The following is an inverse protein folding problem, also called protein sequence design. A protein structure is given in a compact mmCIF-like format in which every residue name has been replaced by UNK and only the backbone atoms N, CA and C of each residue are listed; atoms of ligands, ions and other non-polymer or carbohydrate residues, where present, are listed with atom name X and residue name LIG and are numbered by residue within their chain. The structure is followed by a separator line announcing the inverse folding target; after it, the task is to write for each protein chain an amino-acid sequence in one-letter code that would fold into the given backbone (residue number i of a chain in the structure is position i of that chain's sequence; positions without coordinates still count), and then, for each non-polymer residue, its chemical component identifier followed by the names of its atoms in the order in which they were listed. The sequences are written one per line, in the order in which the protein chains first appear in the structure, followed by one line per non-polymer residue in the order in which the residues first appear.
data_IF_435435439898
#
_entry.id   IF_435435439898
#
_cell.length_a   1.000
_cell.length_b   1.000
_cell.length_c   1.000
_cell.angle_alpha   90.00
_cell.angle_beta   90.00
_cell.angle_gamma   90.00
#
_symmetry.space_group_name_H-M   'P 1'
#
loop_
_entity.id
_entity.type
_entity.pdbx_description
1 polymer ?
#
# COMPACT_ATOMS: atom_id res chain seq x y z
N UNK A 1 -44.42 -18.33 -10.99
CA UNK A 1 -44.21 -16.86 -12.06
C UNK A 1 -44.04 -16.03 -11.72
N UNK A 2 -42.89 -15.11 -11.45
CA UNK A 2 -42.83 -13.44 -11.12
C UNK A 2 -41.42 -12.98 -11.82
N UNK A 3 -42.39 -12.64 -13.08
CA UNK A 3 -41.12 -12.36 -13.88
C UNK A 3 -40.49 -11.20 -13.70
N UNK A 4 -38.67 -11.14 -14.32
CA UNK A 4 -38.08 -10.19 -14.42
C UNK A 4 -38.36 -8.82 -14.09
N UNK A 5 -37.44 -8.26 -13.13
CA UNK A 5 -37.46 -7.31 -12.33
C UNK A 5 -36.19 -6.54 -13.57
N UNK A 6 -36.52 -5.69 -14.52
CA UNK A 6 -35.54 -5.14 -15.09
C UNK A 6 -34.59 -4.38 -14.59
N UNK A 7 -33.47 -5.35 -14.45
CA UNK A 7 -31.71 -4.73 -14.11
C UNK A 7 -31.69 -3.33 -15.14
N UNK A 8 -32.01 -2.03 -14.72
CA UNK A 8 -31.20 -0.88 -15.41
C UNK A 8 -30.31 -1.16 -15.13
N UNK A 9 -29.86 -1.21 -16.48
CA UNK A 9 -28.21 -1.33 -16.78
C UNK A 9 -27.90 0.27 -16.96
N UNK A 10 -26.92 0.49 -16.05
CA UNK A 10 -26.55 1.87 -15.54
C UNK A 10 -26.32 2.17 -16.35
N UNK A 11 -25.89 3.62 -17.25
CA UNK A 11 -25.97 4.17 -18.29
C UNK A 11 -24.65 4.27 -18.04
N UNK A 12 -24.09 4.52 -19.26
CA UNK A 12 -22.46 4.43 -19.29
C UNK A 12 -21.73 5.42 -18.96
N UNK A 13 -20.82 5.43 -18.49
CA UNK A 13 -19.76 6.21 -17.89
C UNK A 13 -20.27 7.86 -18.92
N UNK A 14 -20.80 8.96 -18.39
CA UNK A 14 -20.83 10.14 -18.88
C UNK A 14 -20.14 11.39 -18.63
N UNK A 15 -19.29 10.90 -17.42
CA UNK A 15 -17.98 12.25 -16.92
C UNK A 15 -16.78 10.73 -16.36
N UNK A 16 -15.54 11.66 -15.84
CA UNK A 16 -14.50 10.91 -16.26
C UNK A 16 -14.28 10.90 -14.61
N UNK A 17 -15.47 11.03 -13.71
CA UNK A 17 -15.54 10.60 -12.37
C UNK A 17 -16.71 10.04 -12.19
N UNK A 18 -17.57 9.10 -13.01
CA UNK A 18 -17.86 8.37 -13.30
C UNK A 18 -17.59 7.19 -12.59
N UNK A 19 -18.22 6.39 -11.72
CA UNK A 19 -17.50 4.75 -11.23
C UNK A 19 -19.13 4.05 -11.31
N UNK A 20 -18.78 3.04 -11.39
CA UNK A 20 -19.78 1.68 -11.10
C UNK A 20 -19.52 0.84 -9.97
N UNK A 21 -21.09 1.54 -8.78
CA UNK A 21 -21.09 0.68 -7.87
C UNK A 21 -21.98 -0.33 -7.68
N UNK A 22 -21.11 -1.59 -8.54
CA UNK A 22 -22.00 -3.15 -9.33
C UNK A 22 -22.75 -3.59 -7.44
N UNK A 23 -22.10 -3.70 -6.53
CA UNK A 23 -22.27 -4.19 -4.90
C UNK A 23 -21.65 -3.28 -3.79
N UNK A 24 -22.82 -3.11 -2.94
CA UNK A 24 -22.29 -2.95 -1.42
C UNK A 24 -23.13 -3.67 -0.65
N UNK A 25 -22.86 -4.72 -0.57
CA UNK A 25 -23.72 -5.65 1.12
C UNK A 25 -22.84 -5.44 1.91
N UNK A 26 -23.54 -5.41 3.06
CA UNK A 26 -23.57 -5.62 4.46
C UNK A 26 -23.75 -7.22 4.91
N UNK A 27 -22.42 -7.87 5.64
CA UNK A 27 -23.23 -9.43 5.45
C UNK A 27 -23.14 -9.21 7.26
N UNK A 28 -24.15 -9.44 7.75
CA UNK A 28 -24.44 -9.68 9.41
C UNK A 28 -23.78 -11.16 9.89
N UNK A 29 -23.40 -11.24 11.05
CA UNK A 29 -22.27 -12.35 11.53
C UNK A 29 -23.65 -13.66 11.40
N UNK A 30 -24.67 -13.29 11.29
CA UNK A 30 -25.83 -14.56 11.13
C UNK A 30 -26.06 -14.76 9.78
N UNK A 31 -24.96 -14.00 8.96
CA UNK A 31 -25.12 -14.63 7.14
C UNK A 31 -26.16 -13.31 6.61
N UNK A 32 -27.03 -12.98 7.27
CA UNK A 32 -28.11 -12.15 6.56
C UNK A 32 -27.14 -11.08 5.27
N UNK A 33 -27.69 -11.12 4.16
CA UNK A 33 -27.13 -9.85 3.42
C UNK A 33 -28.16 -9.06 3.26
N UNK A 34 -27.67 -7.49 3.09
CA UNK A 34 -28.05 -6.45 3.44
C UNK A 34 -27.77 -5.57 2.10
N UNK A 35 -28.26 -5.08 1.42
CA UNK A 35 -27.82 -3.86 0.43
C UNK A 35 -27.91 -2.49 0.64
N UNK A 36 -26.78 -1.71 0.73
CA UNK A 36 -26.54 -0.74 1.53
C UNK A 36 -26.31 0.53 0.40
N UNK A 37 -26.35 0.04 -0.66
CA UNK A 37 -26.24 1.22 -2.18
C UNK A 37 -27.07 2.32 -2.17
N UNK A 38 -28.36 2.52 -1.46
CA UNK A 38 -29.15 3.22 -1.64
C UNK A 38 -29.33 4.41 -0.76
N UNK A 39 -27.89 3.83 0.37
CA UNK A 39 -28.28 4.30 1.85
C UNK A 39 -26.46 5.45 1.93
N UNK A 40 -25.83 4.91 0.70
CA UNK A 40 -24.65 4.89 0.83
C UNK A 40 -24.47 6.48 0.86
N UNK A 41 -23.60 7.52 1.39
CA UNK A 41 -23.48 9.06 1.10
C UNK A 41 -22.28 8.61 0.66
N UNK A 42 -21.07 8.25 1.12
CA UNK A 42 -19.71 8.38 0.78
C UNK A 42 -19.15 6.85 0.73
N UNK A 43 -18.48 6.31 -0.28
CA UNK A 43 -17.56 5.29 -0.26
C UNK A 43 -16.33 5.80 -0.57
N UNK A 44 -15.05 5.76 0.56
CA UNK A 44 -13.64 5.52 0.57
C UNK A 44 -12.72 4.65 0.53
N UNK A 45 -12.33 4.48 -0.05
CA UNK A 45 -10.80 3.03 0.07
C UNK A 45 -9.92 3.44 -0.70
N UNK A 46 -8.90 2.89 1.01
CA UNK A 46 -7.71 3.07 0.55
C UNK A 46 -6.56 1.89 0.15
N UNK A 47 -5.44 2.28 -1.04
CA UNK A 47 -4.36 1.76 -0.96
C UNK A 47 -3.37 2.18 -0.77
N UNK A 48 -2.30 1.76 0.23
CA UNK A 48 -1.26 2.57 0.74
C UNK A 48 -0.01 1.33 0.52
N UNK A 49 1.52 1.90 -0.33
CA UNK A 49 2.18 0.99 -0.39
C UNK A 49 2.88 1.13 1.15
N UNK A 50 3.00 1.98 2.02
CA UNK A 50 3.19 1.96 3.12
C UNK A 50 2.40 1.25 4.68
N UNK A 51 1.07 0.92 3.66
CA UNK A 51 -0.02 0.23 4.73
C UNK A 51 -0.01 -0.78 4.53
N UNK A 52 0.05 -2.27 5.31
CA UNK A 52 -0.31 -3.60 5.21
C UNK A 52 -1.33 -4.25 4.58
N UNK A 53 -2.33 -3.20 4.86
CA UNK A 53 -3.36 -4.05 4.33
C UNK A 53 -4.73 -2.65 4.22
N UNK A 54 -5.28 -2.95 2.85
CA UNK A 54 -6.49 -2.48 2.50
C UNK A 54 -7.27 -1.62 3.27
N UNK A 55 -7.98 -0.27 2.87
CA UNK A 55 -8.79 -0.35 4.09
C UNK A 55 -9.55 1.18 3.87
N UNK A 56 -10.36 1.09 4.51
CA UNK A 56 -11.45 2.33 3.97
C UNK A 56 -13.15 2.36 4.88
N UNK A 57 -14.33 3.23 4.65
CA UNK A 57 -15.43 3.77 5.14
C UNK A 57 -15.95 3.81 4.46
N UNK A 58 -17.50 3.55 5.14
CA UNK A 58 -18.11 4.24 4.26
C UNK A 58 -19.51 4.70 5.56
N UNK A 59 -19.93 5.88 4.65
CA UNK A 59 -21.00 6.61 5.34
C UNK A 59 -22.23 6.72 4.80
N UNK A 60 -22.78 5.87 6.09
CA UNK A 60 -24.83 5.74 5.33
C UNK A 60 -25.46 6.76 6.00
N UNK A 61 -26.84 6.95 5.67
CA UNK A 61 -28.01 7.15 5.83
C UNK A 61 -28.98 6.56 6.72
N UNK A 62 -29.03 6.01 7.74
CA UNK A 62 -29.61 4.93 8.23
C UNK A 62 -31.22 5.53 8.56
N UNK A 63 -32.47 5.08 7.92
CA UNK A 63 -33.78 5.66 8.06
C UNK A 63 -34.33 4.35 8.66
N UNK A 64 -33.96 3.25 9.00
CA UNK A 64 -34.42 2.05 9.54
C UNK A 64 -34.39 1.08 10.62
N UNK A 65 -32.93 1.97 11.00
CA UNK A 65 -32.22 1.90 12.60
C UNK A 65 -31.51 0.31 12.34
N UNK A 66 -30.77 0.12 11.52
CA UNK A 66 -30.18 -0.78 10.83
C UNK A 66 -29.42 -1.33 12.56
N UNK A 67 -28.45 0.13 12.96
CA UNK A 67 -27.31 -0.66 14.24
C UNK A 67 -28.33 -1.53 15.63
N UNK A 68 -29.62 -1.14 15.44
CA UNK A 68 -30.28 -1.62 16.57
C UNK A 68 -31.09 -3.03 16.08
N UNK A 69 -31.57 -2.60 14.52
CA UNK A 69 -31.68 -4.15 14.46
C UNK A 69 -30.85 -5.35 13.99
N UNK A 70 -29.61 -4.87 13.94
CA UNK A 70 -28.56 -5.55 13.72
C UNK A 70 -27.69 -6.05 14.54
N UNK A 71 -27.87 -5.12 15.63
CA UNK A 71 -26.89 -5.57 16.90
C UNK A 71 -25.55 -6.06 16.73
N UNK A 72 -25.10 -4.77 15.92
CA UNK A 72 -23.53 -5.24 15.08
C UNK A 72 -22.53 -5.45 16.28
N UNK A 73 -21.93 -6.30 15.89
CA UNK A 73 -20.92 -7.32 17.32
C UNK A 73 -19.19 -7.15 16.62
N UNK A 74 -19.38 -6.16 15.70
CA UNK A 74 -17.74 -6.34 15.26
C UNK A 74 -17.70 -7.54 14.45
N UNK A 75 -18.23 -8.33 14.34
CA UNK A 75 -18.52 -9.63 13.06
C UNK A 75 -18.85 -9.47 11.70
N UNK A 76 -19.07 -8.47 11.69
CA UNK A 76 -19.75 -7.75 9.73
C UNK A 76 -18.69 -8.05 9.25
N UNK A 77 -19.12 -8.03 7.65
CA UNK A 77 -18.41 -7.99 6.77
C UNK A 77 -19.18 -7.27 5.54
N UNK A 78 -17.99 -6.61 5.05
CA UNK A 78 -18.52 -5.55 3.56
C UNK A 78 -17.91 -6.32 2.40
N UNK A 79 -19.05 -6.37 1.77
CA UNK A 79 -19.34 -6.80 -0.09
C UNK A 79 -18.67 -5.86 -0.32
N UNK A 80 -18.34 -5.48 -1.77
CA UNK A 80 -18.05 -4.23 -2.17
C UNK A 80 -17.20 -4.29 -3.68
N UNK A 81 -18.16 -4.66 -4.91
CA UNK A 81 -17.67 -4.15 -6.14
C UNK A 81 -17.86 -3.22 -6.52
N UNK A 82 -16.54 -2.32 -7.04
CA UNK A 82 -16.70 -1.40 -8.04
C UNK A 82 -15.47 -1.27 -8.64
N UNK A 83 -16.36 -0.18 -9.72
CA UNK A 83 -14.93 -0.27 -10.71
C UNK A 83 -14.89 0.95 -11.96
N UNK A 84 -14.24 1.45 -12.84
CA UNK A 84 -14.89 2.24 -13.76
C UNK A 84 -15.39 1.28 -15.05
N UNK A 85 -16.79 2.08 -15.26
CA UNK A 85 -17.60 1.70 -16.54
C UNK A 85 -17.00 1.11 -17.47
N UNK A 86 -16.12 0.15 -17.70
CA UNK A 86 -15.83 -0.06 -18.92
C UNK A 86 -15.22 -1.75 -19.08
N UNK A 87 -16.21 -2.49 -20.24
CA UNK A 87 -15.58 -3.80 -20.96
C UNK A 87 -16.01 -4.81 -19.54
N UNK A 88 -16.95 -5.08 -19.31
CA UNK A 88 -17.56 -6.46 -19.21
C UNK A 88 -16.74 -7.28 -18.29
N UNK A 89 -15.54 -7.54 -17.86
CA UNK A 89 -14.60 -8.12 -16.82
C UNK A 89 -15.40 -7.87 -15.25
N UNK A 90 -15.75 -8.96 -14.54
CA UNK A 90 -15.90 -9.39 -13.50
C UNK A 90 -14.93 -8.50 -12.69
N UNK A 91 -14.65 -7.60 -12.35
CA UNK A 91 -13.51 -6.88 -11.33
C UNK A 91 -13.94 -7.42 -10.09
N UNK A 92 -13.66 -8.44 -9.72
CA UNK A 92 -13.86 -9.41 -8.65
C UNK A 92 -14.13 -8.43 -6.98
N UNK A 93 -15.41 -9.28 -6.45
CA UNK A 93 -15.70 -8.65 -5.43
C UNK A 93 -15.39 -8.73 -4.20
N UNK A 94 -14.71 -7.77 -3.74
CA UNK A 94 -14.03 -7.74 -2.18
C UNK A 94 -14.95 -7.68 -1.20
N UNK A 95 -14.15 -8.83 0.02
CA UNK A 95 -15.13 -9.09 1.42
C UNK A 95 -14.10 -8.13 2.02
N UNK A 96 -14.35 -6.90 2.94
CA UNK A 96 -13.95 -6.75 4.27
C UNK A 96 -14.40 -6.74 5.59
N UNK A 97 -13.50 -6.57 6.86
CA UNK A 97 -14.01 -7.17 8.00
C UNK A 97 -14.41 -5.65 8.31
N UNK A 98 -15.50 -5.07 8.96
CA UNK A 98 -16.04 -3.81 9.81
C UNK A 98 -15.39 -3.93 10.91
N UNK A 99 -14.35 -3.51 11.88
CA UNK A 99 -13.69 -3.35 12.30
C UNK A 99 -14.43 -2.50 13.57
N UNK A 100 -15.00 -1.08 13.16
CA UNK A 100 -15.44 0.13 13.91
C UNK A 100 -16.34 0.93 13.32
N UNK A 101 -17.49 1.38 14.31
CA UNK A 101 -18.47 2.16 13.74
C UNK A 101 -18.01 3.86 14.56
N UNK A 102 -18.65 4.54 13.91
CA UNK A 102 -18.32 6.35 14.27
C UNK A 102 -18.93 7.55 13.76
N UNK A 103 -19.41 8.10 14.89
CA UNK A 103 -20.02 9.39 13.71
C UNK A 103 -21.69 9.82 13.71
N UNK A 104 -22.15 8.45 14.77
CA UNK A 104 -23.70 8.28 14.99
C UNK A 104 -24.25 9.93 14.79
N UNK A 105 -24.97 10.18 14.25
CA UNK A 105 -25.30 11.74 14.40
C UNK A 105 -26.91 11.87 14.11
N UNK A 106 -27.74 12.46 14.30
CA UNK A 106 -29.37 13.03 13.89
C UNK A 106 -29.05 13.29 12.24
N UNK A 107 -29.35 12.96 11.40
CA UNK A 107 -29.28 13.23 9.82
C UNK A 107 -31.08 14.35 9.88
N UNK A 108 -30.68 15.73 9.57
CA UNK A 108 -31.65 16.64 9.37
C UNK A 108 -33.66 16.39 9.70
N UNK A 109 -33.31 15.39 9.08
CA UNK A 109 -34.78 14.97 9.39
C UNK A 109 -35.07 13.59 11.01
N UNK A 110 -35.88 13.69 12.04
CA UNK A 110 -35.99 13.00 13.28
C UNK A 110 -36.22 11.87 12.88
N UNK A 111 -36.29 11.06 11.59
CA UNK A 111 -35.93 9.47 11.82
C UNK A 111 -34.88 9.00 11.17
N UNK A 112 -33.94 9.89 10.34
CA UNK A 112 -32.80 9.35 10.48
C UNK A 112 -31.45 9.56 10.70
N UNK A 113 -30.56 8.44 10.65
CA UNK A 113 -28.87 8.94 11.39
C UNK A 113 -28.48 8.89 10.52
N UNK A 114 -27.02 9.19 10.42
CA UNK A 114 -25.96 8.98 10.15
C UNK A 114 -24.82 8.08 10.47
N UNK A 115 -24.12 8.01 10.00
CA UNK A 115 -22.62 7.05 10.84
C UNK A 115 -21.74 6.29 9.56
N UNK A 116 -20.53 6.47 9.95
CA UNK A 116 -19.57 5.79 9.13
C UNK A 116 -19.04 4.03 9.99
N UNK A 117 -18.66 3.61 8.68
CA UNK A 117 -18.19 2.37 9.17
C UNK A 117 -16.78 2.14 8.63
N UNK A 118 -16.42 1.77 9.68
CA UNK A 118 -14.56 1.34 9.07
C UNK A 118 -14.26 -0.17 8.64
N UNK A 119 -13.61 -0.35 7.53
CA UNK A 119 -13.22 -1.50 7.35
C UNK A 119 -11.90 -1.67 6.82
N UNK A 120 -11.63 -3.09 7.09
CA UNK A 120 -9.96 -3.22 6.86
C UNK A 120 -10.29 -4.81 5.69
N UNK A 121 -9.16 -5.34 5.37
CA UNK A 121 -8.81 -6.64 4.83
C UNK A 121 -9.02 -7.89 5.91
N UNK A 122 -9.56 -8.52 6.23
CA UNK A 122 -9.77 -9.49 6.74
C UNK A 122 -8.30 -10.10 7.85
N UNK A 123 -7.63 -10.37 6.70
CA UNK A 123 -5.57 -10.62 7.40
C UNK A 123 -5.52 -9.58 8.02
N UNK A 124 -5.48 -8.48 8.29
CA UNK A 124 -5.50 -7.49 9.21
C UNK A 124 -5.33 -8.07 10.63
N UNK A 125 -6.72 -8.42 10.30
CA UNK A 125 -7.64 -8.50 11.91
C UNK A 125 -7.07 -9.92 11.95
N UNK A 126 -6.66 -10.98 11.70
CA UNK A 126 -5.93 -12.54 11.89
C UNK A 126 -4.93 -12.09 12.10
N UNK A 127 -4.03 -11.24 11.54
CA UNK A 127 -2.63 -10.61 12.26
C UNK A 127 -2.56 -9.85 13.32
N UNK A 128 -3.12 -9.39 13.91
CA UNK A 128 -3.73 -8.85 15.21
C UNK A 128 -4.12 -10.06 16.17
N UNK A 129 -4.66 -11.00 15.50
CA UNK A 129 -4.73 -12.51 16.72
C UNK A 129 -3.88 -13.18 16.61
N UNK A 130 -3.11 -13.31 15.72
CA UNK A 130 -2.18 -14.54 15.65
C UNK A 130 -0.84 -14.00 16.01
N UNK A 131 0.27 -14.83 16.54
CA UNK A 131 1.45 -14.55 16.68
C UNK A 131 2.30 -16.03 16.39
N UNK A 132 3.60 -15.50 15.52
CA UNK A 132 4.51 -16.92 14.98
C UNK A 132 5.31 -16.88 16.15
N UNK A 133 5.58 -18.23 16.19
CA UNK A 133 6.70 -18.23 16.93
C UNK A 133 7.47 -19.86 16.39
N UNK A 134 8.16 -19.59 14.77
CA UNK A 134 9.04 -20.78 14.03
C UNK A 134 10.55 -20.26 13.79
N UNK A 135 10.73 -21.05 13.82
CA UNK A 135 12.20 -21.35 12.89
C UNK A 135 12.36 -21.38 11.42
N UNK A 136 13.20 -20.69 10.79
CA UNK A 136 13.46 -20.97 9.02
C UNK A 136 14.88 -21.72 9.14
N UNK A 137 15.36 -22.83 8.57
CA UNK A 137 16.93 -22.54 8.24
C UNK A 137 16.83 -22.91 6.79
N UNK A 138 17.97 -22.06 6.34
CA UNK A 138 18.37 -22.29 5.39
C UNK A 138 17.24 -21.57 4.09
N UNK A 139 16.54 -20.57 4.21
CA UNK A 139 15.50 -19.86 3.48
C UNK A 139 15.44 -18.57 3.26
N UNK A 140 15.62 -18.25 1.87
CA UNK A 140 14.99 -17.38 1.28
C UNK A 140 13.81 -16.46 1.86
N UNK A 141 13.92 -15.09 2.47
CA UNK A 141 12.92 -14.12 3.05
C UNK A 141 11.51 -13.81 1.93
N UNK A 142 11.85 -13.99 0.78
CA UNK A 142 11.06 -14.20 -0.11
C UNK A 142 9.89 -15.78 0.08
N UNK A 143 10.49 -16.45 0.37
CA UNK A 143 10.14 -17.64 0.94
C UNK A 143 9.20 -18.14 2.39
N UNK A 144 10.00 -17.70 3.02
CA UNK A 144 9.22 -16.98 4.71
C UNK A 144 8.07 -16.39 4.54
N UNK A 145 8.12 -14.86 3.67
CA UNK A 145 6.58 -14.54 3.49
C UNK A 145 5.88 -15.51 3.16
N UNK A 146 6.05 -15.69 1.89
CA UNK A 146 5.18 -17.15 1.08
C UNK A 146 4.47 -17.73 2.53
N UNK A 147 4.91 -18.25 3.08
CA UNK A 147 4.72 -19.12 4.18
C UNK A 147 3.93 -18.45 4.69
N UNK A 148 4.61 -17.36 5.74
CA UNK A 148 3.86 -16.67 6.44
C UNK A 148 2.12 -16.43 5.83
N UNK A 149 1.94 -15.96 5.05
CA UNK A 149 0.88 -15.61 3.84
C UNK A 149 0.05 -17.17 3.79
N UNK A 150 0.55 -18.41 3.22
CA UNK A 150 -0.23 -18.78 3.13
C UNK A 150 -0.62 -19.96 4.90
N UNK A 151 0.55 -19.86 5.27
CA UNK A 151 0.14 -20.97 6.66
C UNK A 151 -0.65 -20.23 7.56
N UNK A 152 0.18 -19.23 7.95
CA UNK A 152 0.11 -18.28 9.13
C UNK A 152 -1.67 -17.25 9.14
N UNK A 153 -1.46 -16.79 7.38
CA UNK A 153 -2.77 -15.68 7.38
C UNK A 153 -3.72 -16.58 6.61
N UNK A 154 -3.55 -17.56 6.48
CA UNK A 154 -4.55 -18.37 5.57
C UNK A 154 -5.17 -17.57 4.22
N UNK A 155 -4.49 -16.86 3.68
CA UNK A 155 -4.74 -16.06 2.76
C UNK A 155 -5.44 -17.07 1.33
N UNK A 156 -6.57 -16.80 1.27
CA UNK A 156 -7.77 -17.28 0.10
C UNK A 156 -6.96 -17.28 -1.33
N UNK A 157 -7.04 -18.41 -1.96
CA UNK A 157 -6.31 -19.36 -2.88
C UNK A 157 -6.22 -17.72 -4.17
N UNK A 158 -6.99 -17.70 -3.85
CA UNK A 158 -7.26 -16.86 -5.95
C UNK A 158 -6.94 -15.43 -5.17
N UNK A 159 -6.33 -14.79 -3.97
CA UNK A 159 -6.27 -13.65 -3.67
C UNK A 159 -4.33 -13.92 -3.66
N UNK A 160 -3.63 -15.02 -3.33
CA UNK A 160 -2.44 -15.77 -3.04
C UNK A 160 -1.80 -15.66 -4.42
N UNK A 161 -2.75 -16.12 -5.29
CA UNK A 161 -2.28 -16.66 -6.80
C UNK A 161 -1.87 -15.51 -7.89
N UNK A 162 -2.81 -13.98 -7.06
CA UNK A 162 -2.47 -12.83 -7.39
C UNK A 162 -1.78 -11.89 -6.93
N UNK A 163 -1.29 -12.19 -5.82
CA UNK A 163 0.14 -11.27 -4.72
C UNK A 163 1.25 -11.67 -5.58
N UNK A 164 1.97 -10.57 -5.27
CA UNK A 164 3.24 -10.53 -6.12
C UNK A 164 4.52 -10.78 -4.83
N UNK A 165 5.10 -11.88 -4.74
CA UNK A 165 6.32 -11.52 -3.75
C UNK A 165 7.59 -12.05 -4.62
N UNK A 166 8.51 -10.69 -4.84
CA UNK A 166 9.63 -10.74 -5.65
C UNK A 166 11.05 -11.70 -4.31
N UNK A 167 11.15 -12.18 -5.50
CA UNK A 167 12.25 -13.39 -5.09
C UNK A 167 13.62 -12.34 -4.58
N UNK A 168 14.07 -12.83 -3.53
CA UNK A 168 15.38 -12.45 -2.56
C UNK A 168 16.26 -12.99 -2.79
N UNK A 169 17.62 -12.15 -2.72
CA UNK A 169 18.64 -12.89 -2.50
C UNK A 169 19.36 -12.96 -1.03
N UNK A 170 20.26 -14.22 -0.98
CA UNK A 170 20.92 -15.08 0.19
C UNK A 170 19.75 -15.75 0.87
N UNK A 171 20.33 -16.29 1.96
CA UNK A 171 19.92 -17.80 2.67
C UNK A 171 20.24 -17.51 3.98
N UNK A 172 19.49 -17.62 4.55
CA UNK A 172 19.13 -17.22 6.39
C UNK A 172 18.63 -18.14 7.29
N UNK A 173 19.08 -18.41 7.94
CA UNK A 173 18.91 -18.86 9.10
C UNK A 173 17.87 -17.74 9.94
N UNK A 174 16.47 -17.51 10.21
CA UNK A 174 15.16 -16.58 11.05
C UNK A 174 14.87 -17.45 11.86
N UNK A 175 14.84 -17.15 13.31
CA UNK A 175 13.94 -17.33 14.72
C UNK A 175 13.04 -15.89 14.57
N UNK A 176 11.61 -16.08 13.88
CA UNK A 176 10.53 -15.77 14.60
C UNK A 176 10.25 -15.28 16.07
N UNK A 177 10.44 -14.25 16.69
CA UNK A 177 10.43 -14.22 18.11
C UNK A 177 8.60 -13.62 18.87
N UNK A 178 8.45 -14.69 18.42
CA UNK A 178 6.97 -14.14 18.67
C UNK A 178 6.02 -13.36 18.16
N UNK A 179 6.07 -13.06 17.03
CA UNK A 179 5.65 -11.44 16.69
C UNK A 179 4.48 -11.94 15.79
N UNK A 180 3.44 -10.46 15.68
CA UNK A 180 2.17 -11.13 14.60
C UNK A 180 3.07 -10.96 13.24
N UNK A 181 1.81 -12.07 12.35
CA UNK A 181 2.09 -12.13 11.41
C UNK A 181 2.82 -10.97 10.27
N UNK A 182 2.25 -9.63 10.33
CA UNK A 182 2.57 -8.56 9.02
C UNK A 182 3.98 -7.75 10.01
N UNK A 183 4.01 -7.98 11.34
CA UNK A 183 5.20 -6.93 11.84
C UNK A 183 5.96 -8.14 11.59
N UNK A 184 5.78 -8.90 11.44
CA UNK A 184 7.20 -10.36 11.27
C UNK A 184 7.34 -10.09 9.80
N UNK A 185 6.49 -9.98 8.74
CA UNK A 185 6.58 -9.81 7.48
C UNK A 185 7.26 -7.90 6.99
N UNK A 186 7.34 -7.28 7.87
CA UNK A 186 7.73 -5.48 8.08
C UNK A 186 9.28 -5.79 8.30
N UNK A 187 9.59 -6.69 9.41
CA UNK A 187 10.60 -6.76 10.14
C UNK A 187 11.83 -7.74 9.00
N UNK A 188 11.19 -8.78 8.60
CA UNK A 188 11.84 -9.64 7.74
C UNK A 188 12.35 -8.60 6.55
N UNK A 189 11.90 -7.23 5.86
CA UNK A 189 12.25 -6.39 4.84
C UNK A 189 12.82 -6.05 5.30
N UNK A 190 13.24 -6.02 6.04
CA UNK A 190 15.07 -4.53 6.59
C UNK A 190 16.09 -5.62 6.34
N UNK A 191 15.99 -6.84 6.26
CA UNK A 191 16.90 -7.55 6.14
C UNK A 191 16.91 -8.03 4.12
N UNK A 192 15.94 -8.12 3.47
CA UNK A 192 15.24 -8.81 2.06
C UNK A 192 15.95 -7.90 1.51
N UNK A 193 16.86 -8.53 0.78
CA UNK A 193 17.56 -7.76 -0.62
C UNK A 193 16.77 -8.24 -1.98
N UNK A 194 16.13 -7.66 -3.00
CA UNK A 194 15.94 -7.95 -4.29
C UNK A 194 16.80 -8.65 -5.03
N UNK A 195 16.18 -10.27 -5.64
CA UNK A 195 17.33 -10.41 -6.70
C UNK A 195 17.27 -9.52 -8.24
N UNK A 196 17.26 -8.59 -8.09
CA UNK A 196 17.36 -8.02 -9.12
C UNK A 196 18.42 -7.32 -9.35
N UNK A 197 19.32 -7.79 -11.09
CA UNK A 197 20.45 -7.06 -11.23
C UNK A 197 20.60 -5.79 -11.70
N UNK A 198 21.31 -4.92 -10.66
CA UNK A 198 21.80 -3.90 -9.92
C UNK A 198 20.67 -3.34 -9.32
N UNK A 199 20.17 -3.92 -8.45
CA UNK A 199 19.68 -3.33 -7.21
C UNK A 199 20.25 -3.47 -5.66
N UNK A 200 20.46 -2.27 -5.02
CA UNK A 200 22.13 -2.11 -4.25
C UNK A 200 21.34 -1.71 -2.97
N UNK A 201 19.63 -1.53 -2.64
CA UNK A 201 19.59 -1.53 -1.28
C UNK A 201 18.53 -2.54 -0.73
N UNK A 202 18.02 -2.64 0.23
CA UNK A 202 17.12 -3.12 0.83
C UNK A 202 15.74 -1.93 1.03
N UNK A 203 14.86 -2.16 0.05
CA UNK A 203 14.18 -1.21 -0.18
C UNK A 203 12.28 -1.87 -0.11
N UNK A 204 12.54 -3.11 0.16
CA UNK A 204 11.21 -4.05 0.07
C UNK A 204 10.26 -3.23 1.24
N UNK A 205 9.23 -3.36 -0.05
CA UNK A 205 7.68 -3.16 1.08
C UNK A 205 6.89 -3.84 1.25
N UNK A 206 6.06 -4.20 2.00
CA UNK A 206 5.01 -5.02 2.06
C UNK A 206 3.58 -4.53 1.82
N UNK A 207 2.74 -4.22 1.26
CA UNK A 207 1.64 -4.05 1.46
C UNK A 207 0.33 -4.59 0.67
N UNK A 208 -0.75 -4.05 0.31
CA UNK A 208 -2.24 -4.59 0.09
C UNK A 208 -2.72 -3.95 -1.15
N UNK A 209 -3.25 -4.22 -2.43
CA UNK A 209 -4.01 -4.20 -3.48
C UNK A 209 -5.56 -4.32 -3.76
N UNK A 210 -5.55 -4.32 -4.60
CA UNK A 210 -7.32 -4.69 -4.92
C UNK A 210 -6.89 -6.42 -5.70
N UNK A 211 -5.69 -6.25 -5.93
CA UNK A 211 -5.22 -7.99 -6.48
C UNK A 211 -4.94 -8.54 -5.39
N UNK A 212 -4.66 -7.98 -4.54
CA UNK A 212 -3.42 -9.46 -3.46
C UNK A 212 -2.07 -8.74 -2.69
N UNK A 213 -1.51 -8.88 -2.51
CA UNK A 213 -0.59 -8.84 -1.33
C UNK A 213 0.84 -8.71 -2.25
N UNK A 214 1.21 -7.50 -1.96
CA UNK A 214 2.97 -7.61 -2.61
C UNK A 214 3.83 -7.18 -1.80
N UNK A 215 4.93 -7.88 -1.99
CA UNK A 215 6.20 -8.01 -1.24
C UNK A 215 7.42 -7.49 -2.43
N UNK A 216 7.59 -5.95 -2.53
CA UNK A 216 8.56 -5.63 -3.72
C UNK A 216 9.34 -4.86 -3.43
N UNK A 217 10.47 -4.22 -4.13
CA UNK A 217 11.17 -3.59 -3.95
C UNK A 217 10.90 -2.60 -4.52
N UNK A 218 11.44 -0.67 -4.36
CA UNK A 218 10.72 0.09 -4.89
C UNK A 218 11.49 0.09 -6.09
N UNK A 219 12.61 -0.82 -6.47
CA UNK A 219 13.43 -0.66 -7.40
C UNK A 219 12.84 -1.26 -8.75
N UNK A 220 12.07 -2.53 -8.12
CA UNK A 220 11.44 -3.23 -8.72
C UNK A 220 10.04 -2.36 -9.76
N UNK A 221 9.40 -1.67 -9.08
CA UNK A 221 8.26 -1.63 -9.16
C UNK A 221 8.66 -0.06 -10.03
N UNK A 222 9.59 0.53 -9.93
CA UNK A 222 10.12 1.63 -10.72
C UNK A 222 10.30 1.12 -12.37
N UNK A 223 10.78 -0.25 -12.61
CA UNK A 223 11.02 -1.03 -13.48
C UNK A 223 10.25 -1.49 -14.54
N UNK A 224 9.08 -1.72 -13.69
CA UNK A 224 7.73 -2.11 -14.60
C UNK A 224 7.56 -1.11 -15.28
N UNK A 225 6.97 -1.49 -16.56
CA UNK A 225 6.05 -0.54 -17.95
C UNK A 225 5.52 0.62 -17.39
N UNK A 226 5.67 1.80 -17.72
CA UNK A 226 4.65 2.92 -17.60
C UNK A 226 3.07 2.48 -17.83
N UNK A 227 2.43 2.48 -16.72
CA UNK A 227 1.20 2.17 -16.71
C UNK A 227 0.06 3.25 -17.40
N UNK A 228 -0.10 4.51 -17.19
CA UNK A 228 -0.56 5.57 -17.93
C UNK A 228 0.37 6.95 -17.92
N UNK A 229 0.03 7.80 -18.90
CA UNK A 229 0.81 9.03 -18.93
C UNK A 229 -0.32 10.26 -18.90
N UNK A 230 -0.42 10.63 -17.43
CA UNK A 230 -0.56 11.80 -17.18
C UNK A 230 -0.46 13.21 -17.42
N UNK A 231 -1.29 13.67 -17.95
CA UNK A 231 -1.07 15.31 -18.78
C UNK A 231 -1.97 16.50 -17.62
N UNK A 232 -0.71 17.37 -17.24
CA UNK A 232 -1.19 18.40 -16.62
C UNK A 232 -1.72 19.85 -17.67
N UNK A 233 -3.34 19.36 -17.63
CA UNK A 233 -3.69 20.89 -18.00
C UNK A 233 -4.31 21.81 -17.31
N UNK A 234 -4.29 23.17 -16.94
CA UNK A 234 -4.55 24.24 -16.76
C UNK A 234 -6.14 24.25 -17.87
N UNK A 235 -7.53 24.20 -16.89
CA UNK A 235 -8.78 24.51 -17.27
C UNK A 235 -8.47 25.44 -18.08
N UNK A 236 -8.77 25.51 -19.81
CA UNK A 236 -8.90 25.99 -20.82
C UNK A 236 -10.54 26.16 -21.43
N UNK A 237 -10.97 27.09 -20.40
CA UNK A 237 -13.23 27.01 -21.03
C UNK A 237 -13.13 26.83 -22.26
N UNK A 238 -12.18 27.26 -23.28
CA UNK A 238 -12.34 27.67 -25.00
C UNK A 238 -12.44 25.91 -25.16
N UNK A 239 -11.84 24.52 -25.00
CA UNK A 239 -11.92 23.94 -25.73
C UNK A 239 -12.63 22.80 -26.06
N UNK A 240 -13.18 22.42 -27.10
CA UNK A 240 -14.20 21.46 -27.74
C UNK A 240 -14.00 20.01 -27.00
N UNK A 241 -15.05 19.99 -26.64
CA UNK A 241 -15.38 18.73 -25.66
C UNK A 241 -14.15 17.73 -25.97
N UNK A 242 -13.54 17.05 -25.16
CA UNK A 242 -12.58 16.40 -24.88
C UNK A 242 -13.15 14.87 -24.83
N UNK A 243 -12.79 13.75 -25.25
CA UNK A 243 -13.36 12.24 -25.24
C UNK A 243 -13.06 12.23 -23.24
N UNK A 244 -13.68 11.38 -23.04
CA UNK A 244 -14.16 11.14 -21.62
C UNK A 244 -12.34 9.80 -21.08
N UNK A 245 -11.88 9.32 -22.19
CA UNK A 245 -10.70 8.73 -21.75
C UNK A 245 -9.54 9.81 -21.48
N UNK A 246 -9.60 11.01 -22.28
CA UNK A 246 -8.39 12.51 -22.59
C UNK A 246 -8.81 12.57 -20.89
N UNK A 247 -10.01 13.39 -20.59
CA UNK A 247 -10.34 13.67 -19.30
C UNK A 247 -10.16 13.11 -18.03
N UNK A 248 -9.74 11.36 -18.29
CA UNK A 248 -9.53 10.89 -16.86
C UNK A 248 -8.31 10.70 -16.82
N UNK A 249 -7.14 10.68 -17.77
CA UNK A 249 -6.25 11.07 -17.53
C UNK A 249 -5.41 12.78 -17.67
N UNK A 250 -6.20 13.71 -16.92
CA UNK A 250 -6.16 14.78 -17.21
C UNK A 250 -5.66 15.07 -15.98
N UNK A 251 -4.53 15.92 -15.31
CA UNK A 251 -4.11 16.72 -13.91
C UNK A 251 -4.66 18.22 -14.19
N UNK A 252 -5.62 18.27 -13.22
CA UNK A 252 -6.57 19.56 -12.98
C UNK A 252 -5.73 20.74 -11.98
N UNK A 253 -5.10 20.17 -11.02
CA UNK A 253 -4.19 20.67 -9.95
C UNK A 253 -3.23 19.68 -9.20
N UNK A 254 -1.93 20.06 -8.87
CA UNK A 254 -1.19 19.43 -7.87
C UNK A 254 -0.31 20.58 -7.43
N UNK A 255 -0.25 19.16 -6.08
CA UNK A 255 0.69 20.47 -5.31
C UNK A 255 2.28 19.49 -5.29
N UNK A 256 3.44 20.25 -4.51
CA UNK A 256 4.50 19.47 -4.34
C UNK A 256 5.14 20.12 -2.81
N UNK A 257 4.87 19.28 -1.94
CA UNK A 257 4.56 19.55 -0.66
C UNK A 257 6.39 19.79 -0.12
N UNK A 258 7.38 19.11 -0.85
CA UNK A 258 8.43 18.97 -0.03
C UNK A 258 9.32 18.99 -1.69
N UNK A 259 10.19 20.41 -2.55
CA UNK A 259 10.38 19.85 -3.64
C UNK A 259 11.90 19.49 -2.84
N UNK A 260 12.65 20.12 -2.26
CA UNK A 260 13.90 18.90 -1.97
C UNK A 260 13.83 20.40 -0.38
N UNK A 261 15.20 19.27 0.62
CA UNK A 261 15.09 19.97 2.31
C UNK A 261 16.69 18.95 2.34
N UNK A 262 17.52 19.61 1.60
CA UNK A 262 19.06 19.46 1.83
C UNK A 262 19.77 19.32 3.31
N UNK A 263 19.40 20.28 4.38
CA UNK A 263 19.43 20.17 5.22
C UNK A 263 19.34 18.89 6.37
N UNK A 264 17.81 18.42 6.13
CA UNK A 264 17.38 16.72 6.34
C UNK A 264 18.34 15.84 5.81
N UNK A 265 18.14 15.79 4.44
CA UNK A 265 19.11 15.08 3.70
C UNK A 265 20.17 14.79 4.51
N UNK A 266 21.40 15.78 4.83
CA UNK A 266 22.39 15.60 5.52
C UNK A 266 22.72 14.99 6.69
N UNK A 267 21.57 15.73 7.71
CA UNK A 267 21.20 15.21 9.01
C UNK A 267 20.86 13.48 9.21
N UNK A 268 20.10 13.05 7.69
CA UNK A 268 19.65 11.65 7.76
C UNK A 268 20.49 11.17 7.22
N UNK A 269 21.86 11.92 6.46
CA UNK A 269 23.11 10.67 6.08
C UNK A 269 22.44 10.52 4.62
N UNK A 270 21.71 10.66 3.97
CA UNK A 270 20.45 10.41 2.61
C UNK A 270 21.78 10.62 1.72
N UNK A 271 22.73 11.74 1.39
CA UNK A 271 24.05 12.23 0.73
C UNK A 271 25.01 11.14 0.77
N UNK A 272 25.30 11.00 1.94
CA UNK A 272 26.67 10.96 2.21
C UNK A 272 26.54 10.08 3.62
N UNK A 273 27.19 8.96 3.99
CA UNK A 273 27.42 8.47 5.30
C UNK A 273 28.45 7.21 5.87
N UNK A 274 29.03 7.05 6.87
CA UNK A 274 29.66 6.38 6.98
C UNK A 274 29.14 4.79 7.80
N UNK A 275 29.44 3.73 7.42
CA UNK A 275 28.90 2.48 8.50
C UNK A 275 30.20 1.84 8.81
N UNK A 276 30.31 1.52 10.19
CA UNK A 276 31.44 0.62 10.67
C UNK A 276 30.74 -0.23 11.26
N UNK A 277 30.98 -1.26 10.58
CA UNK A 277 31.13 -2.81 10.53
C UNK A 277 31.82 -3.57 11.53
N UNK A 278 31.70 -3.74 13.10
CA UNK A 278 32.65 -4.78 13.96
C UNK A 278 32.49 -6.07 13.90
N UNK A 279 33.03 -6.83 13.70
CA UNK A 279 32.90 -8.18 13.84
C UNK A 279 33.98 -8.65 15.43
N UNK A 280 33.22 -9.16 16.44
CA UNK A 280 33.52 -8.89 17.64
C UNK A 280 34.38 -10.63 17.59
N UNK A 281 33.93 -11.23 16.64
CA UNK A 281 34.47 -13.00 16.75
C UNK A 281 36.17 -12.89 16.29
N UNK A 282 35.65 -12.42 14.62
CA UNK A 282 37.11 -11.82 14.52
C UNK A 282 38.14 -10.76 14.65
N UNK A 283 37.68 -9.88 15.84
CA UNK A 283 38.54 -8.66 16.07
C UNK A 283 38.80 -7.38 14.78
N UNK A 284 37.83 -8.09 13.82
CA UNK A 284 37.83 -6.40 12.67
C UNK A 284 36.67 -5.34 12.30
N UNK A 285 37.38 -4.71 12.16
CA UNK A 285 36.13 -3.57 11.89
C UNK A 285 36.43 -2.89 10.72
N UNK A 286 35.63 -2.47 9.81
CA UNK A 286 35.30 -2.41 8.11
C UNK A 286 34.92 -0.64 8.10
N UNK A 287 35.36 0.03 7.98
CA UNK A 287 34.34 1.45 7.07
C UNK A 287 34.20 1.33 5.84
N UNK A 288 32.84 1.81 5.82
CA UNK A 288 32.46 1.71 4.21
C UNK A 288 31.35 3.13 4.21
N UNK A 289 32.09 3.58 3.06
CA UNK A 289 31.12 4.64 3.02
C UNK A 289 30.27 5.17 1.67
N UNK A 290 28.56 5.48 2.05
CA UNK A 290 27.73 6.02 1.16
C UNK A 290 27.82 7.09 0.89
N UNK A 291 28.01 7.06 -0.99
CA UNK A 291 27.81 8.38 -1.59
C UNK A 291 26.53 8.11 -2.46
N UNK A 292 26.04 8.87 -2.64
CA UNK A 292 24.69 9.25 -2.99
C UNK A 292 25.03 9.27 -4.84
N UNK A 293 25.63 9.78 -5.19
CA UNK A 293 25.90 10.36 -6.47
C UNK A 293 26.75 8.90 -6.97
N UNK A 294 27.92 7.73 -6.27
CA UNK A 294 27.73 6.67 -6.69
C UNK A 294 26.05 5.63 -6.91
N UNK A 295 25.63 5.61 -5.58
CA UNK A 295 24.24 4.95 -5.81
C UNK A 295 23.53 5.44 -7.04
N UNK A 296 23.37 6.45 -7.21
CA UNK A 296 22.81 7.26 -8.11
C UNK A 296 22.36 7.04 -9.52
N UNK A 297 24.08 6.77 -10.06
CA UNK A 297 24.53 6.14 -11.17
C UNK A 297 24.43 4.34 -11.34
N UNK A 298 24.17 3.73 -10.64
CA UNK A 298 23.63 2.63 -10.15
C UNK A 298 22.23 1.88 -10.40
N UNK A 299 21.64 2.71 -9.48
CA UNK A 299 19.94 2.41 -9.67
C UNK A 299 19.02 3.11 -10.71
N UNK A 300 17.96 2.79 -11.06
CA UNK A 300 17.36 3.41 -11.59
C UNK A 300 16.13 4.44 -10.58
N UNK A 301 16.25 5.39 -11.46
CA UNK A 301 15.50 6.96 -10.58
C UNK A 301 14.27 7.33 -11.04
N UNK A 302 13.17 7.71 -10.23
CA UNK A 302 12.26 8.18 -11.04
C UNK A 302 12.90 9.64 -11.47
N UNK A 303 13.62 11.00 -11.01
CA UNK A 303 13.91 11.73 -11.38
C UNK A 303 15.24 11.54 -12.26
N UNK A 304 15.20 11.91 -13.74
CA UNK A 304 16.43 11.67 -14.41
C UNK A 304 17.42 13.24 -14.00
N UNK A 305 17.14 14.24 -13.44
CA UNK A 305 18.14 15.31 -13.28
C UNK A 305 18.91 15.16 -12.88
N UNK A 306 20.00 15.68 -12.78
CA UNK A 306 21.55 15.46 -12.58
C UNK A 306 20.93 16.49 -10.46
N UNK A 307 21.40 15.78 -9.36
CA UNK A 307 20.92 16.02 -8.45
C UNK A 307 22.74 16.62 -7.46
N UNK A 308 23.89 16.38 -8.52
CA UNK A 308 25.23 16.73 -8.43
C UNK A 308 25.08 18.13 -8.03
N UNK A 309 25.59 18.81 -6.99
CA UNK A 309 25.64 19.61 -6.38
C UNK A 309 27.54 19.62 -6.67
N UNK A 310 28.24 20.64 -7.84
CA UNK A 310 29.40 20.58 -7.76
C UNK A 310 29.79 21.72 -7.17
N UNK A 311 29.71 22.22 -5.79
CA UNK A 311 30.21 23.56 -5.37
C UNK A 311 30.43 22.79 -4.23
N UNK A 312 31.77 23.08 -3.71
CA UNK A 312 32.27 22.72 -2.41
C UNK A 312 32.30 24.10 -1.44
N UNK A 313 31.60 23.05 -0.15
CA UNK A 313 31.82 24.45 0.96
C UNK A 313 33.13 25.17 1.49
N UNK A 314 32.69 25.55 2.80
CA UNK A 314 34.30 26.41 2.89
C UNK A 314 35.55 25.30 3.21
N UNK A 315 35.16 24.21 3.20
CA UNK A 315 35.84 23.13 3.73
C UNK A 315 36.84 22.47 2.38
N UNK A 316 36.22 22.63 1.58
CA UNK A 316 36.73 21.98 0.23
C UNK A 316 35.83 20.66 -0.42
N UNK A 317 34.87 20.42 0.52
CA UNK A 317 34.14 19.52 0.33
C UNK A 317 32.92 19.99 0.01
N UNK A 318 32.08 18.36 -1.08
CA UNK A 318 31.11 18.88 -1.31
C UNK A 318 29.84 17.87 -0.53
N UNK A 319 28.52 18.08 -0.40
CA UNK A 319 27.45 17.78 0.69
C UNK A 319 27.60 15.91 0.26
N UNK A 320 27.91 15.51 -0.84
CA UNK A 320 27.90 13.95 -1.00
C UNK A 320 29.81 13.74 -0.61
N UNK A 321 30.43 14.39 0.27
CA UNK A 321 31.61 13.87 0.80
C UNK A 321 31.80 13.86 1.75
N UNK A 322 30.68 14.47 2.60
CA UNK A 322 30.52 14.62 3.91
C UNK A 322 30.16 13.52 5.14
N UNK A 323 30.77 12.21 4.67
CA UNK A 323 30.79 11.02 5.04
C UNK A 323 30.61 11.21 6.86
N UNK A 324 31.63 11.83 7.11
CA UNK A 324 31.72 11.65 8.81
C UNK A 324 29.88 12.25 9.48
N UNK A 325 29.35 13.21 9.18
CA UNK A 325 27.97 13.71 9.31
C UNK A 325 27.42 12.57 10.23
N UNK A 326 27.15 11.43 9.49
CA UNK A 326 26.45 10.75 10.08
C UNK A 326 27.25 9.01 9.94
N UNK A 327 27.37 8.48 11.00
CA UNK A 327 28.62 7.21 11.64
C UNK A 327 27.14 6.52 12.16
N UNK A 328 26.81 5.35 10.93
CA UNK A 328 26.14 4.18 11.38
C UNK A 328 27.49 3.12 11.95
N UNK A 329 26.89 2.44 13.33
CA UNK A 329 27.53 1.16 13.81
C UNK A 329 26.89 0.06 13.44
N UNK A 330 27.29 -1.08 12.97
CA UNK A 330 26.86 -2.36 12.77
C UNK A 330 27.54 -3.30 13.44
N UNK A 331 27.56 -4.27 14.82
CA UNK A 331 27.90 -5.29 15.54
C UNK A 331 27.32 -6.56 14.88
N UNK A 332 28.32 -7.41 14.69
CA UNK A 332 27.78 -9.13 13.47
C UNK A 332 28.78 -9.00 12.90
N UNK A 333 28.78 -10.69 12.37
CA UNK A 333 29.40 -10.98 11.27
C UNK A 333 29.15 -10.09 9.74
N UNK A 334 30.33 -9.57 9.53
CA UNK A 334 30.36 -8.66 8.88
C UNK A 334 30.62 -9.08 7.47
#
# INVERSE_FOLDING_TARGET
MIENTNIVESPGAYYPQDFSLKTLNFLTASGKKIELRQLLVELSYYEDIYSFSASGYITIIDSQGFIELLQLTGNEYIEIDFGKVKNGRNDNEQIFRVYKSSGRKPSGNMNSETYTLFFCSEELMLSEQTKISKSYKGSKISEIVNNILKEELKVDSDKLANSVVEETTGVYDFLIPRMKPFEAISWLSTYARPQLNGAIGADMLFFETKLGFNFRSIQSMIKDDIYATYKYQAKNLDKKVQSIQEETITVLDYELSKPYDILNEITSGTLANQLISIDPLTRTFKKTNFDYTKYKSQAKSLNPGSVTNSLKNRLGKTEQESYESVIKVSIGNA
#
